data_IF_291751526926
#
_entry.id   IF_291751526926
#
_cell.length_a   1.000
_cell.length_b   1.000
_cell.length_c   1.000
_cell.angle_alpha   90.00
_cell.angle_beta   90.00
_cell.angle_gamma   90.00
#
_symmetry.space_group_name_H-M   'P 1'
#
loop_
_entity.id
_entity.type
_entity.pdbx_description
1 polymer ?
#
# COMPACT_ATOMS: atom_id res chain seq x y z
N UNK A 1 -19.73 -15.31 1.71
CA UNK A 1 -18.33 -16.05 1.33
C UNK A 1 -17.31 -15.31 0.48
N UNK A 2 -16.25 -14.72 0.76
CA UNK A 2 -15.76 -14.01 -0.19
C UNK A 2 -14.70 -15.00 -1.03
N UNK A 3 -14.80 -14.80 -2.59
CA UNK A 3 -14.26 -16.10 -3.45
C UNK A 3 -13.02 -15.22 -3.47
N UNK A 4 -11.83 -15.47 -3.18
CA UNK A 4 -10.51 -14.78 -3.00
C UNK A 4 -9.71 -16.34 -3.40
N UNK A 5 -8.91 -16.38 -4.40
CA UNK A 5 -8.18 -17.53 -4.55
C UNK A 5 -7.68 -17.89 -3.37
N UNK A 6 -7.00 -19.01 -3.24
CA UNK A 6 -6.59 -19.77 -2.56
C UNK A 6 -4.86 -19.35 -2.40
N UNK A 7 -3.80 -18.78 -3.26
CA UNK A 7 -2.86 -17.54 -2.48
C UNK A 7 -3.40 -16.43 -2.21
N UNK A 8 -4.75 -15.68 -1.89
CA UNK A 8 -4.89 -14.55 -1.55
C UNK A 8 -5.56 -14.99 -0.25
N UNK A 9 -5.91 -15.76 -0.15
CA UNK A 9 -6.81 -16.49 1.78
C UNK A 9 -5.25 -16.54 2.06
N UNK A 10 -4.05 -17.23 1.77
CA UNK A 10 -3.08 -17.86 2.92
C UNK A 10 -1.95 -16.74 2.87
N UNK A 11 -2.09 -15.68 1.72
CA UNK A 11 -1.42 -14.56 1.76
C UNK A 11 -1.68 -13.32 3.09
N UNK A 12 -0.09 -13.35 3.81
CA UNK A 12 -0.84 -12.31 5.25
C UNK A 12 0.08 -11.11 4.91
N UNK A 13 0.99 -10.76 4.29
CA UNK A 13 2.04 -9.76 3.82
C UNK A 13 2.25 -9.38 2.80
N UNK A 14 1.69 -8.13 2.04
CA UNK A 14 2.38 -7.26 0.59
C UNK A 14 3.41 -6.73 1.27
N UNK A 15 3.91 -6.00 0.04
CA UNK A 15 4.63 -4.60 -0.07
C UNK A 15 4.01 -3.53 -0.83
N UNK A 16 3.69 -2.47 -0.36
CA UNK A 16 3.70 -1.28 -0.99
C UNK A 16 4.39 -0.24 -1.40
N UNK A 17 4.44 -0.19 -2.75
CA UNK A 17 6.04 1.31 -3.04
C UNK A 17 5.03 2.43 -3.48
N UNK A 18 5.08 3.46 -2.70
CA UNK A 18 4.65 4.78 -3.36
C UNK A 18 6.14 5.40 -3.69
N UNK A 19 5.90 5.75 -5.31
CA UNK A 19 7.60 5.99 -5.52
C UNK A 19 7.02 6.82 -6.77
N UNK A 20 7.40 8.29 -6.67
CA UNK A 20 7.03 8.71 -8.18
C UNK A 20 7.88 10.55 -7.65
N UNK A 21 7.82 11.39 -8.67
CA UNK A 21 8.40 12.54 -9.00
C UNK A 21 8.07 13.47 -7.75
N UNK A 22 7.23 12.98 -6.89
CA UNK A 22 7.09 13.45 -5.03
C UNK A 22 8.22 13.13 -4.60
N UNK A 23 9.16 12.03 -4.53
CA UNK A 23 9.94 11.31 -4.28
C UNK A 23 11.43 12.64 -4.28
N UNK A 24 11.14 13.25 -5.34
CA UNK A 24 12.46 14.66 -5.16
C UNK A 24 12.92 15.38 -4.54
N UNK A 25 10.98 16.29 -4.34
CA UNK A 25 10.97 16.84 -2.71
C UNK A 25 11.14 16.32 -1.37
N UNK A 26 10.56 15.66 -2.06
CA UNK A 26 10.52 14.83 -0.61
C UNK A 26 10.20 15.01 0.94
N UNK A 27 9.13 15.18 1.23
CA UNK A 27 8.63 16.96 1.99
C UNK A 27 7.27 16.48 2.43
N UNK A 28 6.89 16.16 3.54
CA UNK A 28 5.55 16.33 3.82
C UNK A 28 5.86 17.02 5.66
N UNK A 29 4.79 17.75 6.54
CA UNK A 29 4.64 17.49 7.78
C UNK A 29 4.73 16.62 8.38
N UNK A 30 5.05 15.78 9.30
CA UNK A 30 4.97 14.94 9.96
C UNK A 30 3.89 14.79 10.88
N UNK A 31 3.05 15.17 10.73
CA UNK A 31 1.91 15.96 11.42
C UNK A 31 1.30 14.72 12.88
N UNK A 32 1.12 13.67 11.74
CA UNK A 32 0.51 12.27 12.32
C UNK A 32 -0.10 11.70 11.29
N UNK A 33 -0.64 9.86 11.99
CA UNK A 33 -1.40 9.28 11.23
C UNK A 33 -2.92 9.37 10.53
N UNK A 34 -3.35 9.11 9.69
CA UNK A 34 -4.34 9.35 9.18
C UNK A 34 -5.52 8.71 10.18
N UNK A 35 -5.81 9.60 10.16
CA UNK A 35 -7.71 9.26 11.33
C UNK A 35 -7.12 10.21 12.82
N UNK A 36 -5.86 10.14 13.20
CA UNK A 36 -5.19 10.80 14.41
C UNK A 36 -5.35 12.44 14.20
N UNK A 37 -5.13 13.21 13.28
CA UNK A 37 -4.75 14.41 12.73
C UNK A 37 -6.34 14.98 12.90
N UNK A 38 -7.00 16.07 13.23
CA UNK A 38 -7.71 17.01 12.73
C UNK A 38 -8.71 16.99 11.12
N UNK A 39 -9.69 17.05 10.77
CA UNK A 39 -9.67 16.84 9.68
C UNK A 39 -9.73 18.52 8.47
N UNK A 40 -9.92 19.37 9.64
CA UNK A 40 -9.64 20.21 9.18
C UNK A 40 -8.44 21.29 8.67
N UNK A 41 -6.98 20.20 9.46
CA UNK A 41 -5.58 20.48 9.40
C UNK A 41 -5.02 19.82 8.43
N UNK A 42 -5.73 18.20 8.22
CA UNK A 42 -5.29 17.51 7.25
C UNK A 42 -4.84 17.72 6.21
N UNK A 43 -5.38 18.35 5.42
CA UNK A 43 -4.77 18.56 4.13
C UNK A 43 -3.97 20.05 3.61
N UNK A 44 -4.07 20.86 4.30
CA UNK A 44 -2.85 21.86 4.96
C UNK A 44 -1.69 21.55 5.61
N UNK A 45 -1.78 20.42 6.68
CA UNK A 45 -0.76 19.84 7.32
C UNK A 45 -0.36 18.71 6.91
N UNK A 46 0.03 18.20 5.83
CA UNK A 46 -0.50 16.45 5.51
C UNK A 46 1.10 16.31 5.24
N UNK A 47 0.68 14.88 5.87
CA UNK A 47 2.15 13.65 6.16
C UNK A 47 2.30 13.09 5.30
N UNK A 48 1.63 13.37 4.23
CA UNK A 48 1.64 12.06 2.89
C UNK A 48 2.42 12.71 2.06
N UNK A 49 3.75 12.57 1.73
CA UNK A 49 4.87 13.62 0.90
C UNK A 49 4.21 13.06 -0.65
N UNK A 50 3.22 12.04 -0.81
CA UNK A 50 3.15 11.83 -2.38
C UNK A 50 1.43 12.87 -2.65
N UNK A 51 1.25 13.33 -1.51
CA UNK A 51 0.18 14.71 -1.52
C UNK A 51 0.82 15.84 -2.37
N UNK A 52 2.27 16.30 -2.05
CA UNK A 52 2.99 17.41 -2.08
C UNK A 52 1.85 18.12 -3.10
N UNK A 53 2.03 17.52 -4.68
CA UNK A 53 1.17 18.77 -5.42
C UNK A 53 0.04 19.03 -5.21
N UNK A 54 -0.64 18.69 -4.37
CA UNK A 54 -1.73 19.39 -3.96
C UNK A 54 -1.46 20.31 -2.87
N UNK A 55 -0.75 20.07 -2.01
CA UNK A 55 -0.25 20.25 -0.70
C UNK A 55 0.24 21.70 -1.18
N UNK A 56 1.44 21.85 -1.94
CA UNK A 56 1.77 23.45 -2.38
C UNK A 56 0.62 23.98 -3.05
N UNK A 57 -0.56 23.99 -3.82
CA UNK A 57 -1.38 25.08 -4.01
C UNK A 57 -1.89 25.31 -3.10
N UNK A 58 -2.22 24.94 -1.57
CA UNK A 58 -2.24 25.55 -0.84
C UNK A 58 -2.07 26.58 -0.38
N UNK A 59 -1.96 27.98 -0.54
CA UNK A 59 -1.07 29.12 -0.33
C UNK A 59 -0.33 29.08 0.88
N UNK A 60 -1.37 29.15 2.34
CA UNK A 60 -1.40 29.27 3.62
C UNK A 60 -0.27 27.74 4.02
N UNK A 61 -0.22 26.66 3.19
CA UNK A 61 0.27 25.63 4.40
C UNK A 61 1.80 25.63 3.89
N UNK A 62 2.29 24.63 4.66
CA UNK A 62 3.69 24.84 5.38
C UNK A 62 4.68 23.97 3.76
N UNK A 63 3.32 23.23 3.26
CA UNK A 63 4.62 22.91 2.04
C UNK A 63 4.78 23.41 1.08
N UNK A 64 3.84 25.07 0.92
CA UNK A 64 3.81 26.01 -0.24
C UNK A 64 5.29 26.76 0.14
N UNK A 65 5.15 27.10 1.59
CA UNK A 65 6.37 27.93 2.35
C UNK A 65 7.76 26.80 1.46
N UNK A 66 7.71 26.00 2.37
CA UNK A 66 9.04 24.78 2.02
C UNK A 66 9.74 24.90 0.63
N UNK A 67 8.25 25.28 -0.61
CA UNK A 67 8.30 24.91 -1.90
C UNK A 67 8.91 27.05 -2.39
N UNK A 68 8.32 27.40 -1.99
CA UNK A 68 8.82 28.80 -2.30
C UNK A 68 10.28 29.17 -1.73
N UNK A 69 10.82 28.56 -0.79
CA UNK A 69 12.06 28.95 -0.47
C UNK A 69 12.96 27.84 -1.36
N UNK A 70 12.53 26.23 -1.34
CA UNK A 70 13.40 25.66 -1.80
C UNK A 70 13.67 25.58 -3.14
N UNK A 71 12.49 25.60 -4.09
CA UNK A 71 12.19 25.58 -5.91
C UNK A 71 11.66 27.12 -6.06
N UNK A 72 12.08 28.14 -5.50
CA UNK A 72 11.36 29.44 -6.20
C UNK A 72 10.23 29.52 -6.52
N UNK A 73 9.09 28.14 -6.02
CA UNK A 73 7.81 28.35 -6.99
C UNK A 73 7.49 27.95 -7.99
N UNK A 74 8.63 26.79 -8.42
CA UNK A 74 8.50 26.00 -9.56
C UNK A 74 7.60 25.04 -9.97
N UNK A 75 6.43 24.85 -11.66
CA UNK A 75 5.60 24.25 -11.39
C UNK A 75 5.97 22.92 -10.91
N UNK A 76 5.21 22.20 -10.25
CA UNK A 76 5.55 20.71 -10.01
C UNK A 76 5.81 19.51 -10.71
N UNK A 77 5.40 19.93 -12.05
CA UNK A 77 6.05 19.06 -13.14
C UNK A 77 7.56 19.34 -13.39
N UNK A 78 8.07 19.60 -13.19
CA UNK A 78 9.20 20.13 -13.15
C UNK A 78 10.43 19.08 -12.10
N UNK A 79 9.62 18.70 -11.22
CA UNK A 79 10.24 17.38 -10.50
C UNK A 79 10.32 15.91 -11.25
N UNK A 80 9.51 15.91 -12.53
CA UNK A 80 9.66 14.77 -12.89
C UNK A 80 11.15 15.01 -13.70
N UNK A 81 11.66 15.94 -14.50
CA UNK A 81 13.20 15.79 -15.42
C UNK A 81 14.04 15.81 -13.95
N UNK A 82 13.75 16.24 -12.77
CA UNK A 82 14.92 16.31 -11.46
C UNK A 82 14.73 15.12 -11.20
N UNK A 83 14.45 13.76 -11.69
CA UNK A 83 14.15 12.75 -11.50
C UNK A 83 14.68 11.49 -12.00
N UNK A 84 15.42 10.68 -11.34
CA UNK A 84 16.50 10.01 -12.58
C UNK A 84 16.39 8.61 -12.15
N UNK A 85 16.24 8.18 -10.91
CA UNK A 85 16.12 7.04 -10.49
C UNK A 85 17.81 6.25 -10.76
N UNK A 86 19.00 6.70 -10.23
CA UNK A 86 19.83 6.39 -10.52
C UNK A 86 20.33 5.30 -9.65
N UNK A 87 19.86 4.48 -8.65
CA UNK A 87 20.09 3.71 -7.93
C UNK A 87 18.90 2.88 -7.84
N UNK A 88 18.28 3.07 -8.79
CA UNK A 88 17.24 1.74 -8.76
C UNK A 88 17.64 0.73 -9.17
N UNK A 89 17.39 -0.58 -8.47
CA UNK A 89 17.60 -1.92 -8.31
C UNK A 89 16.56 -2.49 -8.21
N UNK A 90 15.34 -2.87 -8.82
CA UNK A 90 14.34 -3.68 -8.64
C UNK A 90 14.77 -4.84 -8.17
N UNK A 91 15.90 -5.67 -9.00
CA UNK A 91 16.02 -6.67 -8.09
C UNK A 91 17.00 -7.06 -6.50
N UNK A 92 17.26 -5.76 -5.72
CA UNK A 92 17.64 -5.71 -5.30
C UNK A 92 16.36 -5.72 -3.96
N UNK A 93 15.34 -4.51 -4.57
CA UNK A 93 14.28 -4.29 -3.83
C UNK A 93 13.62 -5.75 -3.47
N UNK A 94 13.55 -6.66 -4.79
CA UNK A 94 12.75 -8.02 -4.56
C UNK A 94 13.45 -9.11 -3.53
N UNK A 95 14.74 -8.90 -3.39
CA UNK A 95 15.14 -9.78 -2.78
C UNK A 95 14.44 -8.94 -1.02
N UNK A 96 15.15 -7.95 -0.74
CA UNK A 96 14.71 -7.75 0.62
C UNK A 96 13.11 -8.03 0.54
N UNK A 97 12.15 -7.75 -0.34
CA UNK A 97 10.98 -8.03 -0.41
C UNK A 97 10.89 -9.82 0.11
N UNK A 98 11.38 -10.53 -0.43
CA UNK A 98 11.29 -11.39 -0.48
C UNK A 98 11.80 -12.52 0.84
N UNK A 99 12.94 -11.56 1.34
CA UNK A 99 13.77 -11.75 2.75
C UNK A 99 13.06 -11.65 3.86
N UNK A 100 11.97 -10.35 3.64
CA UNK A 100 10.94 -10.09 4.92
C UNK A 100 9.52 -11.09 4.64
N UNK A 101 9.51 -12.15 4.08
CA UNK A 101 8.71 -13.30 3.86
C UNK A 101 7.51 -12.21 2.99
N UNK A 102 7.50 -11.36 2.63
CA UNK A 102 6.58 -10.70 1.37
C UNK A 102 5.55 -11.61 0.37
N UNK A 103 4.31 -11.98 0.03
CA UNK A 103 3.40 -12.80 -0.29
C UNK A 103 3.16 -12.09 -2.26
N UNK A 104 3.10 -11.03 -2.31
CA UNK A 104 3.04 -9.55 -3.46
C UNK A 104 3.59 -8.41 -2.86
N UNK A 105 3.72 -7.93 -4.29
CA UNK A 105 4.12 -6.46 -4.39
C UNK A 105 3.53 -5.60 -5.30
N UNK A 106 3.20 -4.50 -4.91
CA UNK A 106 2.49 -3.67 -5.30
C UNK A 106 2.64 -2.18 -5.78
N UNK A 107 3.56 -1.66 -6.66
CA UNK A 107 3.60 -0.36 -6.78
C UNK A 107 3.12 0.48 -7.12
N UNK A 108 2.44 2.07 -7.12
CA UNK A 108 2.13 3.35 -7.84
C UNK A 108 2.52 3.17 -8.86
N UNK A 109 1.57 2.70 -10.14
CA UNK A 109 1.81 2.97 -11.37
C UNK A 109 1.94 4.34 -12.20
N UNK A 110 0.88 5.08 -11.40
CA UNK A 110 0.09 6.38 -11.72
C UNK A 110 -0.57 6.57 -10.42
N UNK A 111 0.27 7.72 -9.51
CA UNK A 111 -0.67 8.34 -8.20
C UNK A 111 -0.99 9.58 -8.62
N UNK A 112 -1.75 10.36 -7.69
CA UNK A 112 -2.87 11.51 -7.78
C UNK A 112 -2.17 12.38 -8.88
N UNK A 113 -0.71 12.75 -8.87
CA UNK A 113 -0.23 13.76 -9.75
C UNK A 113 -0.21 13.26 -10.58
N UNK A 114 -0.83 12.48 -11.78
CA UNK A 114 -0.83 12.04 -12.75
C UNK A 114 0.17 11.33 -13.42
N UNK A 115 1.29 11.31 -13.03
CA UNK A 115 2.82 10.79 -13.82
C UNK A 115 2.55 9.41 -13.76
N UNK A 116 2.92 9.06 -15.22
CA UNK A 116 2.82 7.22 -14.91
C UNK A 116 4.17 6.70 -15.11
N UNK A 117 4.66 5.65 -14.46
CA UNK A 117 5.69 4.58 -14.20
C UNK A 117 6.42 4.32 -15.38
N UNK A 118 5.58 4.16 -16.17
CA UNK A 118 5.44 3.35 -17.83
C UNK A 118 4.85 4.19 -18.75
N UNK A 119 5.36 3.75 -20.24
CA UNK A 119 4.28 4.33 -21.19
C UNK A 119 3.34 4.23 -21.49
N UNK A 120 2.40 4.65 -20.88
CA UNK A 120 0.90 4.87 -20.75
C UNK A 120 -0.06 5.50 -21.81
N UNK A 121 -0.93 4.80 -22.20
CA UNK A 121 -1.63 5.27 -23.25
C UNK A 121 -2.25 6.70 -23.54
N UNK A 122 -1.91 8.04 -24.03
CA UNK A 122 -2.53 9.32 -23.76
C UNK A 122 -1.70 10.11 -22.48
N UNK A 123 -0.54 9.49 -22.02
CA UNK A 123 -0.13 10.30 -21.16
C UNK A 123 1.83 11.11 -21.65
N UNK A 124 1.65 11.27 -22.73
CA UNK A 124 2.32 12.13 -23.66
C UNK A 124 3.21 13.18 -22.90
N UNK A 125 4.51 13.39 -22.07
CA UNK A 125 5.42 13.81 -21.40
C UNK A 125 4.47 14.24 -20.02
N UNK A 126 3.96 12.96 -19.74
CA UNK A 126 3.97 12.85 -18.13
C UNK A 126 4.25 11.25 -17.65
N UNK A 127 5.26 11.08 -18.20
CA UNK A 127 5.56 9.79 -17.80
C UNK A 127 6.92 9.57 -17.79
N UNK A 128 7.32 8.60 -17.43
CA UNK A 128 9.03 8.20 -17.10
C UNK A 128 10.03 7.86 -18.05
N UNK A 129 9.12 7.11 -19.02
CA UNK A 129 9.75 6.65 -20.39
C UNK A 129 10.15 7.56 -21.36
N UNK A 130 9.30 8.75 -21.62
CA UNK A 130 9.57 9.92 -22.19
C UNK A 130 10.13 11.25 -21.48
N UNK A 131 10.19 11.45 -20.37
CA UNK A 131 11.17 12.06 -19.19
C UNK A 131 11.15 11.82 -17.94
N UNK A 132 12.63 12.58 -17.09
CA UNK A 132 12.70 12.30 -15.69
C UNK A 132 13.83 10.53 -16.04
N UNK A 133 13.04 9.15 -15.89
CA UNK A 133 14.14 8.40 -15.67
C UNK A 133 14.33 7.54 -16.85
N UNK A 134 13.70 7.84 -17.73
CA UNK A 134 13.87 7.57 -19.42
C UNK A 134 13.75 6.70 -19.85
N UNK A 135 12.69 5.90 -18.93
CA UNK A 135 12.52 4.36 -18.80
C UNK A 135 11.54 3.37 -18.26
N UNK A 136 10.70 2.47 -18.70
CA UNK A 136 10.34 2.09 -18.12
C UNK A 136 10.48 1.56 -16.44
N UNK A 137 9.67 1.70 -15.58
CA UNK A 137 9.62 1.94 -14.00
C UNK A 137 9.19 0.31 -13.76
N UNK A 138 7.90 -0.18 -14.12
CA UNK A 138 7.21 -1.04 -13.68
C UNK A 138 7.39 -2.68 -14.43
N UNK A 139 8.03 -2.86 -15.39
CA UNK A 139 8.02 -3.93 -16.38
C UNK A 139 9.26 -4.66 -15.49
N UNK A 140 10.50 -3.77 -14.76
CA UNK A 140 11.81 -4.81 -14.79
C UNK A 140 11.11 -4.73 -13.01
N UNK A 141 10.88 -4.13 -12.73
CA UNK A 141 10.11 -4.70 -11.02
C UNK A 141 9.24 -5.69 -11.15
N UNK A 142 8.14 -5.47 -11.93
CA UNK A 142 7.67 -7.15 -12.12
C UNK A 142 8.24 -8.30 -12.00
N UNK A 143 9.10 -7.93 -13.44
CA UNK A 143 10.14 -9.51 -13.73
C UNK A 143 10.55 -9.92 -12.43
N UNK A 144 11.20 -8.74 -11.53
CA UNK A 144 11.95 -9.19 -10.11
C UNK A 144 11.12 -9.68 -9.11
N UNK A 145 10.16 -9.05 -8.98
CA UNK A 145 9.13 -9.95 -7.88
C UNK A 145 8.58 -11.25 -8.41
N UNK A 146 8.51 -11.13 -9.86
CA UNK A 146 8.26 -12.59 -9.95
C UNK A 146 9.53 -13.57 -9.99
N UNK A 147 10.98 -13.25 -10.25
CA UNK A 147 11.69 -13.90 -10.10
C UNK A 147 12.38 -14.26 -8.73
N UNK A 148 12.11 -14.01 -7.93
CA UNK A 148 11.69 -13.94 -6.50
C UNK A 148 10.80 -14.62 -5.69
N UNK A 149 9.92 -15.23 -6.71
CA UNK A 149 8.37 -15.87 -6.19
C UNK A 149 7.50 -15.27 -5.82
N UNK A 150 7.54 -13.87 -5.37
CA UNK A 150 6.30 -13.17 -5.46
C UNK A 150 5.02 -13.23 -6.28
N UNK A 151 4.45 -12.66 -5.78
CA UNK A 151 3.16 -12.10 -6.33
C UNK A 151 3.44 -10.30 -6.79
N UNK A 152 2.76 -10.69 -8.46
CA UNK A 152 3.13 -9.07 -8.74
C UNK A 152 2.10 -8.07 -8.97
N UNK A 153 1.46 -7.28 -8.08
CA UNK A 153 -0.07 -5.98 -8.32
C UNK A 153 0.23 -5.07 -8.94
N UNK A 154 -0.31 -4.48 -9.66
CA UNK A 154 -0.51 -2.56 -9.26
C UNK A 154 -1.23 -1.65 -8.88
N UNK A 155 -0.63 -0.76 -8.29
CA UNK A 155 -1.73 0.34 -8.09
C UNK A 155 -2.00 1.70 -8.62
N UNK A 156 -3.31 2.06 -8.91
CA UNK A 156 -3.47 3.12 -10.03
C UNK A 156 -4.56 4.12 -9.28
N UNK A 157 -4.11 5.50 -9.30
CA UNK A 157 -5.29 6.70 -8.78
C UNK A 157 -6.27 6.60 -9.75
N UNK A 158 -7.68 5.98 -9.59
CA UNK A 158 -8.83 5.36 -10.58
C UNK A 158 -9.14 7.05 -10.24
N UNK A 159 -9.72 7.30 -8.99
CA UNK A 159 -10.54 8.75 -9.26
C UNK A 159 -10.01 9.99 -9.12
N UNK A 160 -8.69 10.04 -8.64
CA UNK A 160 -7.66 11.42 -8.77
C UNK A 160 -6.59 11.64 -10.29
N UNK A 161 -6.39 12.71 -10.94
CA UNK A 161 -5.70 13.23 -12.16
C UNK A 161 -5.59 14.53 -11.81
N UNK A 162 -4.81 14.94 -10.99
CA UNK A 162 -4.46 16.61 -10.96
C UNK A 162 -3.75 16.83 -12.21
N UNK A 163 -3.13 15.84 -12.87
CA UNK A 163 -2.63 16.63 -14.61
C UNK A 163 -4.04 16.97 -15.57
N UNK A 164 -4.66 15.90 -15.09
CA UNK A 164 -6.11 16.39 -16.05
C UNK A 164 -7.12 17.03 -15.76
N UNK A 165 -6.92 17.32 -14.70
CA UNK A 165 -8.03 18.61 -14.29
C UNK A 165 -7.35 19.98 -14.41
N UNK A 166 -8.00 21.06 -13.83
CA UNK A 166 -7.47 22.59 -13.68
C UNK A 166 -8.74 22.91 -12.01
N UNK A 167 -9.28 21.82 -11.46
CA UNK A 167 -9.64 22.42 -10.29
C UNK A 167 -9.03 22.35 -8.87
N UNK A 168 -9.01 23.11 -7.65
CA UNK A 168 -8.51 23.92 -6.71
C UNK A 168 -7.88 23.08 -6.11
N UNK A 169 -7.09 23.43 -5.25
CA UNK A 169 -6.53 21.94 -4.00
C UNK A 169 -7.93 21.92 -3.40
N UNK A 170 -7.39 20.27 -3.08
CA UNK A 170 -8.52 19.97 -2.11
C UNK A 170 -7.59 19.90 -0.77
N UNK A 171 -9.25 20.84 0.08
CA UNK A 171 -8.42 20.74 1.37
C UNK A 171 -9.45 20.50 2.57
N UNK A 172 -10.42 19.41 1.87
CA UNK A 172 -11.24 18.66 2.65
C UNK A 172 -12.03 17.14 2.33
N UNK A 173 -12.07 16.47 2.77
CA UNK A 173 -12.91 15.60 2.33
C UNK A 173 -14.36 15.46 1.27
N UNK A 174 -15.00 16.07 2.00
CA UNK A 174 -16.28 17.08 0.88
C UNK A 174 -15.21 17.46 -0.69
N UNK A 175 -14.40 18.20 -0.03
CA UNK A 175 -13.55 18.72 -1.59
C UNK A 175 -12.91 17.76 -2.08
N UNK A 176 -12.26 16.83 -1.45
CA UNK A 176 -11.91 15.66 -2.40
C UNK A 176 -13.04 14.48 -2.76
N UNK A 177 -13.85 14.31 -2.77
CA UNK A 177 -14.94 13.86 -3.44
C UNK A 177 -15.43 14.70 -4.32
N UNK A 178 -15.82 15.87 -4.07
CA UNK A 178 -16.13 17.21 -5.12
C UNK A 178 -15.29 17.17 -6.51
N UNK A 179 -13.77 17.31 -6.09
CA UNK A 179 -13.03 17.96 -7.65
C UNK A 179 -12.46 16.52 -8.03
N UNK A 180 -13.16 15.58 -7.86
CA UNK A 180 -12.62 14.24 -8.73
C UNK A 180 -13.06 14.64 -10.61
N UNK A 181 -12.16 14.26 -11.18
CA UNK A 181 -12.96 14.16 -12.86
C UNK A 181 -13.64 12.52 -12.84
N UNK A 182 -14.74 12.96 -13.26
CA UNK A 182 -15.94 11.57 -12.81
C UNK A 182 -16.56 11.84 -14.41
N UNK A 183 -15.98 12.45 -15.45
CA UNK A 183 -16.48 12.48 -17.01
C UNK A 183 -16.00 11.35 -17.67
N UNK A 184 -17.05 11.24 -18.91
CA UNK A 184 -16.50 9.89 -19.76
C UNK A 184 -15.63 10.38 -20.62
N UNK A 185 -14.47 11.55 -20.96
CA UNK A 185 -13.42 11.62 -20.67
C UNK A 185 -12.19 10.65 -20.24
N UNK A 186 -11.78 11.32 -18.84
CA UNK A 186 -11.37 10.85 -17.89
C UNK A 186 -11.61 9.30 -17.98
N UNK A 187 -13.34 9.03 -18.01
CA UNK A 187 -13.15 7.87 -18.19
C UNK A 187 -12.50 6.51 -18.96
N UNK A 188 -12.70 7.21 -20.07
CA UNK A 188 -11.64 6.31 -21.42
C UNK A 188 -10.24 6.24 -21.50
N UNK A 189 -9.36 7.40 -20.72
CA UNK A 189 -8.33 7.60 -20.49
C UNK A 189 -7.93 6.49 -19.18
N UNK A 190 -8.43 7.04 -17.93
CA UNK A 190 -8.25 5.62 -17.01
C UNK A 190 -8.62 4.36 -17.35
N UNK A 191 -9.62 3.99 -18.19
CA UNK A 191 -9.78 2.47 -18.51
C UNK A 191 -8.58 2.26 -19.37
N UNK A 192 -8.00 3.23 -20.37
CA UNK A 192 -6.98 2.74 -20.92
C UNK A 192 -5.62 2.28 -20.58
N UNK A 193 -5.79 3.19 -19.65
CA UNK A 193 -4.30 3.12 -18.66
C UNK A 193 -4.33 1.75 -18.09
N UNK A 194 -5.89 1.33 -17.25
CA UNK A 194 -5.90 -0.18 -16.49
C UNK A 194 -5.70 -0.95 -17.90
N UNK A 195 -6.32 -0.88 -18.80
CA UNK A 195 -6.38 -2.04 -19.82
C UNK A 195 -5.10 -2.39 -20.31
N UNK A 196 -4.13 -1.26 -20.39
CA UNK A 196 -2.78 -1.34 -21.10
C UNK A 196 -2.17 -1.91 -19.55
N UNK A 197 -2.39 -1.64 -18.89
CA UNK A 197 -1.27 -2.59 -17.41
C UNK A 197 -2.44 -3.73 -17.06
N UNK A 198 -3.07 -4.16 -17.48
CA UNK A 198 -3.66 -5.59 -17.57
C UNK A 198 -2.91 -6.27 -18.54
N UNK A 199 -2.82 -6.02 -19.82
CA UNK A 199 -2.32 -6.81 -20.97
C UNK A 199 -0.89 -6.67 -21.04
N UNK A 200 -0.11 -5.82 -20.29
CA UNK A 200 1.38 -5.85 -20.43
C UNK A 200 2.05 -6.48 -19.18
N UNK A 201 1.30 -6.55 -18.07
CA UNK A 201 1.65 -6.83 -16.64
C UNK A 201 0.94 -8.14 -16.08
N UNK A 202 -0.10 -8.27 -16.49
CA UNK A 202 -0.82 -9.17 -16.19
C UNK A 202 -0.75 -9.15 -14.33
N UNK A 203 -1.18 -8.17 -13.91
CA UNK A 203 -1.41 -8.02 -12.55
C UNK A 203 -1.72 -9.28 -11.49
N UNK A 204 -1.77 -9.62 -10.54
CA UNK A 204 -2.33 -10.59 -9.56
C UNK A 204 -3.42 -9.51 -8.87
N UNK A 205 -2.97 -8.56 -8.64
CA UNK A 205 -4.00 -7.23 -7.66
C UNK A 205 -4.04 -6.35 -8.51
N UNK A 206 -4.92 -5.69 -9.15
CA UNK A 206 -5.79 -4.29 -9.06
C UNK A 206 -6.19 -3.45 -7.91
N UNK A 207 -5.46 -2.58 -7.51
CA UNK A 207 -5.15 -1.72 -6.40
C UNK A 207 -5.46 -0.32 -6.89
N UNK A 208 -7.25 0.01 -7.05
CA UNK A 208 -7.49 1.47 -7.37
C UNK A 208 -7.50 2.09 -6.12
N UNK A 209 -7.51 3.10 -6.31
CA UNK A 209 -7.84 4.66 -5.21
C UNK A 209 -8.69 5.99 -5.35
N UNK A 210 -9.08 6.16 -4.28
CA UNK A 210 -10.03 6.96 -4.43
C UNK A 210 -11.35 6.90 -5.59
N UNK A 211 -12.54 6.26 -5.01
CA UNK A 211 -13.41 5.73 -6.19
C UNK A 211 -12.92 5.51 -8.04
N UNK A 212 -13.63 5.25 -8.66
CA UNK A 212 -13.41 5.14 -10.28
C UNK A 212 -14.41 6.44 -10.80
N UNK A 213 -14.38 6.67 -11.74
CA UNK A 213 -15.04 8.18 -12.71
C UNK A 213 -16.83 7.34 -13.14
N UNK A 214 -17.28 8.44 -12.62
CA UNK A 214 -18.44 8.16 -12.37
C UNK A 214 -19.20 7.70 -13.69
N UNK A 215 -18.83 8.14 -14.78
CA UNK A 215 -18.89 7.71 -16.36
C UNK A 215 -18.89 6.15 -16.45
N UNK A 216 -17.74 5.79 -16.04
CA UNK A 216 -17.43 4.64 -15.77
C UNK A 216 -18.24 3.29 -15.15
N UNK A 217 -19.11 3.86 -14.24
CA UNK A 217 -19.94 3.11 -13.22
C UNK A 217 -21.21 2.18 -13.83
N UNK A 218 -21.13 3.15 -15.23
CA UNK A 218 -22.50 2.74 -15.37
C UNK A 218 -21.98 2.15 -17.07
N UNK A 219 -23.06 1.04 -17.87
CA UNK A 219 -22.96 0.14 -18.76
C UNK A 219 -22.39 0.77 -20.11
N UNK A 220 -21.30 0.50 -20.78
CA UNK A 220 -20.83 1.25 -22.20
C UNK A 220 -19.62 0.45 -22.57
N UNK A 221 -18.76 1.13 -23.56
CA UNK A 221 -17.39 0.37 -23.88
C UNK A 221 -16.53 0.56 -23.03
N UNK A 222 -16.25 1.58 -22.45
CA UNK A 222 -14.87 2.20 -21.31
C UNK A 222 -16.16 1.46 -19.78
N UNK A 223 -16.82 0.52 -19.35
CA UNK A 223 -17.33 0.45 -18.13
C UNK A 223 -16.33 0.22 -17.36
N UNK A 224 -16.50 -0.01 -15.99
CA UNK A 224 -16.11 -0.75 -14.82
C UNK A 224 -16.00 -2.27 -14.95
N UNK A 225 -16.93 -2.55 -15.33
CA UNK A 225 -17.55 -4.18 -15.78
C UNK A 225 -16.88 -4.76 -16.60
N UNK A 226 -17.05 -3.87 -17.87
CA UNK A 226 -16.25 -4.59 -18.76
C UNK A 226 -14.57 -4.78 -18.69
N UNK A 227 -13.95 -3.75 -17.88
CA UNK A 227 -12.70 -3.65 -17.28
C UNK A 227 -12.35 -5.10 -16.49
N UNK A 228 -13.15 -5.26 -15.86
CA UNK A 228 -13.00 -6.18 -14.75
C UNK A 228 -13.17 -7.71 -15.31
N UNK A 229 -14.52 -7.92 -16.08
CA UNK A 229 -14.33 -8.95 -16.87
C UNK A 229 -13.19 -8.86 -17.70
N UNK A 230 -12.32 -8.07 -18.42
CA UNK A 230 -11.58 -8.01 -18.90
C UNK A 230 -10.17 -8.42 -18.03
N UNK A 231 -10.13 -8.09 -16.66
CA UNK A 231 -9.15 -8.32 -15.93
C UNK A 231 -8.93 -9.83 -16.33
N UNK A 232 -10.20 -10.21 -15.47
CA UNK A 232 -10.67 -11.68 -14.69
C UNK A 232 -10.26 -12.81 -15.94
N UNK A 233 -10.39 -12.64 -17.23
CA UNK A 233 -10.53 -12.93 -18.57
C UNK A 233 -9.02 -13.34 -18.75
N UNK A 234 -8.15 -12.63 -18.38
CA UNK A 234 -6.69 -12.13 -18.34
C UNK A 234 -6.10 -12.80 -17.56
N UNK A 235 -6.53 -12.81 -16.45
CA UNK A 235 -5.72 -13.58 -15.48
C UNK A 235 -6.40 -14.19 -14.16
N UNK A 236 -7.48 -14.93 -14.42
CA UNK A 236 -8.64 -15.82 -13.63
C UNK A 236 -8.29 -16.22 -12.15
N UNK A 237 -7.20 -15.74 -11.47
CA UNK A 237 -6.41 -15.56 -10.07
C UNK A 237 -6.40 -14.56 -9.43
N UNK A 238 -6.74 -13.21 -10.34
CA UNK A 238 -6.26 -11.56 -9.60
C UNK A 238 -7.40 -11.24 -8.97
N UNK A 239 -7.22 -10.45 -8.21
CA UNK A 239 -8.08 -10.22 -7.26
C UNK A 239 -7.85 -8.39 -7.30
N UNK A 240 -9.20 -7.94 -6.69
CA UNK A 240 -9.28 -6.40 -6.67
C UNK A 240 -9.75 -6.16 -5.52
N UNK A 241 -9.35 -4.77 -5.02
CA UNK A 241 -9.33 -4.06 -3.66
C UNK A 241 -11.06 -3.25 -4.13
N UNK A 242 -11.30 -2.43 -2.40
CA UNK A 242 -13.05 -1.76 -2.45
C UNK A 242 -13.11 -0.92 -2.82
N UNK A 243 -11.67 0.27 -3.12
CA UNK A 243 -11.90 1.45 -3.91
C UNK A 243 -12.45 1.88 -4.42
N UNK A 244 -12.95 1.12 -5.30
CA UNK A 244 -14.17 1.80 -6.68
C UNK A 244 -15.54 2.22 -7.00
N UNK A 245 -16.05 2.43 -5.71
CA UNK A 245 -17.20 3.13 -5.59
C UNK A 245 -18.29 2.66 -6.71
N UNK A 246 -17.72 1.37 -6.29
CA UNK A 246 -19.15 0.37 -6.84
C UNK A 246 -19.20 -0.80 -6.15
N UNK A 247 -20.05 -1.97 -6.78
CA UNK A 247 -20.23 -3.10 -6.34
C UNK A 247 -19.41 -3.90 -6.98
N UNK A 248 -18.16 -4.04 -6.58
CA UNK A 248 -17.14 -5.05 -7.26
C UNK A 248 -15.70 -4.66 -6.39
N UNK A 249 -15.34 -6.25 -5.63
CA UNK A 249 -14.54 -5.98 -5.24
C UNK A 249 -14.41 -7.89 -4.77
N UNK A 250 -13.15 -7.80 -4.50
CA UNK A 250 -13.01 -9.10 -3.87
C UNK A 250 -12.74 -9.21 -2.30
N UNK A 251 -12.18 -8.01 -1.71
CA UNK A 251 -11.72 -7.45 -0.37
C UNK A 251 -11.77 -6.07 0.13
N UNK A 252 -12.17 -6.51 1.20
CA UNK A 252 -12.31 -4.96 2.10
C UNK A 252 -10.93 -3.78 2.47
N UNK A 253 -10.67 -3.10 2.17
CA UNK A 253 -9.28 -2.40 2.51
C UNK A 253 -9.28 -1.43 3.80
N UNK A 254 -8.72 -1.60 5.19
CA UNK A 254 -8.58 -0.09 5.90
C UNK A 254 -6.94 0.23 6.13
N UNK A 255 -6.82 1.52 6.22
CA UNK A 255 -6.19 2.43 6.18
C UNK A 255 -5.62 3.50 7.29
N UNK A 256 -4.66 2.92 7.91
CA UNK A 256 -4.28 3.65 9.27
C UNK A 256 -5.64 3.54 10.43
N UNK A 257 -5.94 4.71 10.86
CA UNK A 257 -6.66 4.28 11.83
C UNK A 257 -8.46 4.75 10.89
N UNK A 258 -8.41 4.77 9.54
CA UNK A 258 -9.55 4.73 8.97
C UNK A 258 -10.15 3.17 8.44
N UNK A 259 -11.22 3.20 8.06
CA UNK A 259 -11.59 1.84 7.34
C UNK A 259 -11.36 0.57 8.77
N UNK A 260 -11.56 0.97 9.88
CA UNK A 260 -11.63 0.00 11.07
C UNK A 260 -13.11 -1.13 10.90
N UNK A 261 -14.13 -0.62 10.79
CA UNK A 261 -15.09 -1.42 10.44
C UNK A 261 -14.86 -2.53 9.63
N UNK A 262 -13.92 -2.26 8.41
CA UNK A 262 -13.50 -3.19 7.40
C UNK A 262 -12.89 -4.53 7.83
N UNK A 263 -11.96 -4.57 8.87
CA UNK A 263 -11.36 -5.40 9.81
C UNK A 263 -11.94 -6.38 10.24
N UNK A 264 -12.55 -6.93 9.81
CA UNK A 264 -13.89 -8.44 10.20
C UNK A 264 -13.93 -9.50 9.46
N UNK A 265 -13.68 -11.00 10.14
CA UNK A 265 -13.65 -12.39 8.90
C UNK A 265 -12.52 -12.40 7.88
N UNK A 266 -12.54 -13.50 7.04
CA UNK A 266 -11.60 -13.22 6.14
C UNK A 266 -11.84 -12.31 4.94
N UNK A 267 -10.57 -12.12 4.33
CA UNK A 267 -10.59 -11.20 3.07
C UNK A 267 -10.52 -9.64 3.07
N UNK A 268 -9.53 -9.24 4.28
CA UNK A 268 -9.56 -7.72 4.11
C UNK A 268 -8.00 -7.25 4.40
N UNK A 269 -7.78 -6.19 4.00
CA UNK A 269 -6.03 -5.32 3.98
C UNK A 269 -6.07 -4.67 4.22
N UNK A 270 -5.10 -4.21 5.39
CA UNK A 270 -4.89 -3.28 6.13
C UNK A 270 -3.50 -3.00 5.09
N UNK A 271 -3.52 -1.13 4.96
CA UNK A 271 -2.51 -0.45 4.34
C UNK A 271 -1.83 0.65 5.08
N UNK A 272 -0.59 0.99 5.56
CA UNK A 272 -0.18 2.45 6.22
C UNK A 272 1.38 1.68 5.35
N UNK A 273 2.25 2.81 5.52
CA UNK A 273 3.40 3.22 5.67
C UNK A 273 4.15 2.33 7.15
N UNK A 274 5.40 2.57 6.77
CA UNK A 274 6.32 2.57 7.93
C UNK A 274 6.25 3.83 8.50
N UNK A 275 6.09 4.58 8.26
CA UNK A 275 6.04 5.70 8.92
C UNK A 275 4.52 6.45 8.71
N UNK A 276 4.18 7.35 8.61
CA UNK A 276 3.27 8.16 8.65
C UNK A 276 2.72 8.27 7.01
N UNK A 277 4.70 8.87 6.17
CA UNK A 277 3.93 9.16 4.80
C UNK A 277 3.57 7.73 4.34
N UNK A 278 3.16 7.52 2.86
CA UNK A 278 3.57 6.69 1.99
C UNK A 278 5.02 6.92 1.09
N UNK A 279 4.88 8.04 0.64
CA UNK A 279 5.98 8.72 -0.60
C UNK A 279 7.09 8.68 0.61
N UNK A 280 8.06 8.69 0.03
CA UNK A 280 9.65 9.29 0.87
C UNK A 280 9.78 10.79 1.34
N UNK A 281 9.52 10.83 2.74
CA UNK A 281 9.26 11.54 3.32
C UNK A 281 10.61 11.94 4.18
N UNK A 282 11.49 13.20 3.84
CA UNK A 282 12.99 12.97 4.38
C UNK A 282 12.84 13.53 5.79
N UNK A 283 11.48 13.88 6.73
CA UNK A 283 11.73 14.65 7.68
C UNK A 283 10.98 13.42 8.53
N UNK A 284 10.64 12.10 7.94
CA UNK A 284 11.06 10.98 9.02
C UNK A 284 12.28 10.54 9.56
N UNK A 285 12.65 10.13 10.77
CA UNK A 285 13.68 9.47 11.36
C UNK A 285 12.99 8.01 12.12
N UNK A 286 13.89 7.83 12.47
CA UNK A 286 13.80 6.65 13.68
C UNK A 286 12.40 6.61 14.38
N UNK A 287 12.41 8.00 14.78
CA UNK A 287 11.27 8.09 16.24
C UNK A 287 9.90 7.66 15.53
N UNK A 288 9.75 8.26 14.06
CA UNK A 288 8.83 8.14 13.22
C UNK A 288 8.44 6.80 12.22
N UNK A 289 9.36 6.34 12.52
CA UNK A 289 9.31 5.00 11.86
C UNK A 289 8.87 3.50 12.22
N UNK A 290 8.27 3.03 12.27
CA UNK A 290 8.30 1.38 12.93
C UNK A 290 9.94 1.11 12.98
N UNK A 291 9.80 0.20 14.41
CA UNK A 291 10.78 -0.47 15.00
C UNK A 291 10.76 -2.16 13.92
N UNK A 292 11.42 -2.71 14.34
CA UNK A 292 11.51 -4.23 13.84
C UNK A 292 10.44 -4.71 14.69
N UNK A 293 10.60 -4.62 15.74
CA UNK A 293 9.33 -5.20 17.31
C UNK A 293 7.81 -4.67 17.11
N UNK A 294 7.97 -3.33 16.44
CA UNK A 294 6.55 -2.74 16.02
C UNK A 294 5.90 -3.02 14.89
N UNK A 295 6.69 -3.76 14.18
CA UNK A 295 6.30 -4.24 12.81
C UNK A 295 5.92 -5.36 12.98
N UNK A 296 6.43 -6.66 13.40
CA UNK A 296 6.06 -7.86 14.01
C UNK A 296 4.90 -7.48 14.73
N UNK A 297 4.70 -6.70 15.78
CA UNK A 297 3.46 -6.68 16.67
C UNK A 297 2.39 -5.96 15.62
N UNK A 298 2.23 -5.53 14.41
CA UNK A 298 1.49 -4.72 14.01
C UNK A 298 1.11 -6.47 13.03
N UNK A 299 1.90 -6.82 12.60
CA UNK A 299 1.53 -8.47 11.72
C UNK A 299 0.90 -9.48 12.07
N UNK A 300 1.34 -9.28 13.83
CA UNK A 300 0.90 -10.42 14.41
C UNK A 300 -0.44 -10.33 14.45
N UNK A 301 -1.01 -8.95 15.05
CA UNK A 301 -2.41 -8.14 15.36
C UNK A 301 -3.22 -8.18 13.99
N UNK A 302 -2.81 -7.91 13.07
CA UNK A 302 -3.85 -8.34 11.41
C UNK A 302 -3.87 -9.32 11.04
N UNK A 303 -2.86 -10.55 10.86
CA UNK A 303 -2.95 -11.74 11.13
C UNK A 303 -3.85 -12.52 11.66
N UNK A 304 -3.80 -12.11 13.08
CA UNK A 304 -4.60 -13.11 14.12
C UNK A 304 -6.14 -12.58 13.70
N UNK A 305 -6.31 -11.55 13.17
CA UNK A 305 -7.86 -11.33 12.98
C UNK A 305 -8.14 -11.63 11.23
N UNK A 306 -7.56 -12.62 10.65
CA UNK A 306 -7.52 -13.00 9.06
C UNK A 306 -7.47 -11.62 8.55
N UNK A 307 -6.35 -10.77 8.67
CA UNK A 307 -6.35 -9.91 7.55
C UNK A 307 -4.76 -10.00 6.73
N UNK A 308 -4.71 -9.15 6.08
CA UNK A 308 -3.34 -9.07 5.48
C UNK A 308 -2.66 -7.94 5.58
N UNK A 309 -1.40 -7.89 6.00
CA UNK A 309 -0.91 -6.18 6.46
C UNK A 309 0.00 -6.48 4.97
N UNK A 310 -0.47 -4.95 3.76
CA UNK A 310 -0.39 -4.24 2.94
C UNK A 310 0.90 -3.37 3.77
N UNK A 311 2.03 -3.28 3.42
CA UNK A 311 3.38 -2.89 4.30
C UNK A 311 3.73 -1.42 3.40
N UNK A 312 3.78 -0.28 3.14
CA UNK A 312 4.31 0.68 2.30
C UNK A 312 6.04 0.64 2.47
N UNK A 313 6.50 0.75 1.66
CA UNK A 313 8.04 1.41 1.73
C UNK A 313 7.61 2.62 0.44
N UNK A 314 9.04 3.85 1.13
CA UNK A 314 8.56 4.99 0.19
C UNK A 314 10.32 4.98 -0.26
N UNK A 315 10.53 5.12 -1.58
CA UNK A 315 11.75 5.13 -2.19
C UNK A 315 12.29 6.28 -2.14
N UNK A 316 13.82 6.43 -2.26
CA UNK A 316 14.11 7.96 -2.23
C UNK A 316 14.08 8.48 -4.06
N UNK A 317 14.35 9.69 -4.44
CA UNK A 317 14.21 9.66 -5.64
C UNK A 317 15.10 9.01 -6.66
N UNK A 318 16.39 8.78 -6.34
CA UNK A 318 17.73 7.89 -6.78
C UNK A 318 16.62 6.10 -6.81
N UNK A 319 16.05 6.03 -6.06
CA UNK A 319 15.94 4.26 -6.17
C UNK A 319 16.61 3.53 -5.34
N UNK A 320 16.81 4.19 -3.71
CA UNK A 320 17.08 3.58 -2.58
C UNK A 320 15.99 3.14 -1.55
N UNK A 321 15.78 2.43 -0.94
CA UNK A 321 14.62 2.36 0.16
C UNK A 321 15.65 3.02 1.37
N UNK A 322 15.44 3.85 1.94
CA UNK A 322 15.37 4.81 2.85
C UNK A 322 16.30 3.68 3.72
N UNK A 323 17.43 4.05 4.56
CA UNK A 323 18.22 3.07 5.56
C UNK A 323 17.08 2.90 6.77
N UNK A 324 16.69 4.12 7.42
CA UNK A 324 15.67 3.51 8.15
C UNK A 324 14.41 2.58 8.27
N UNK A 325 13.96 2.43 6.98
CA UNK A 325 13.00 1.19 6.36
C UNK A 325 13.64 0.26 6.28
N UNK A 326 15.00 0.41 5.42
CA UNK A 326 15.47 -0.82 5.54
C UNK A 326 16.09 -1.70 6.83
N UNK A 327 16.59 -0.67 7.66
CA UNK A 327 16.77 -1.16 8.73
C UNK A 327 15.59 -1.75 9.43
N UNK A 328 14.34 -1.69 9.03
CA UNK A 328 13.21 -2.19 9.90
C UNK A 328 12.65 -3.33 9.15
N UNK A 329 13.29 -3.45 8.00
CA UNK A 329 12.53 -4.96 6.81
C UNK A 329 13.90 -5.60 7.48
N UNK A 330 15.05 -5.29 7.55
CA UNK A 330 16.36 -6.56 7.71
C UNK A 330 15.65 -6.75 9.42
N UNK A 331 15.83 -5.93 10.06
CA UNK A 331 15.59 -6.45 11.60
C UNK A 331 14.22 -7.19 11.80
N UNK A 332 13.20 -7.18 11.27
CA UNK A 332 12.21 -7.88 11.08
C UNK A 332 12.40 -9.41 10.48
N UNK A 333 13.20 -9.67 9.72
CA UNK A 333 13.48 -10.90 8.79
C UNK A 333 13.44 -12.20 9.00
N UNK A 334 14.35 -12.37 10.16
CA UNK A 334 14.12 -13.45 10.90
C UNK A 334 13.15 -14.02 11.63
N UNK A 335 12.19 -12.91 12.35
CA UNK A 335 11.13 -13.25 13.10
C UNK A 335 10.05 -13.73 11.86
N UNK A 336 9.99 -13.20 11.01
CA UNK A 336 9.06 -13.48 9.51
C UNK A 336 9.20 -15.09 9.26
N UNK A 337 10.81 -15.00 9.31
CA UNK A 337 11.11 -16.50 8.67
C UNK A 337 10.78 -18.01 9.71
N UNK A 338 10.52 -16.78 10.94
CA UNK A 338 9.81 -18.27 11.83
C UNK A 338 8.42 -18.34 11.90
N UNK A 339 7.58 -16.76 11.62
CA UNK A 339 6.46 -17.19 11.93
C UNK A 339 5.49 -17.08 10.46
N UNK A 340 6.09 -17.12 9.52
CA UNK A 340 5.43 -17.25 8.51
C UNK A 340 5.11 -18.60 7.84
N UNK A 341 5.55 -19.61 7.98
CA UNK A 341 5.70 -21.25 8.19
C UNK A 341 3.90 -21.40 8.48
N UNK A 342 4.00 -20.34 9.82
CA UNK A 342 2.72 -20.73 10.99
C UNK A 342 1.39 -20.02 10.21
N UNK A 343 1.39 -19.53 9.83
CA UNK A 343 0.48 -18.85 9.15
C UNK A 343 -0.81 -19.21 7.50
N UNK A 344 -0.36 -20.55 7.17
CA UNK A 344 -0.51 -21.52 6.88
C UNK A 344 -1.41 -22.26 6.81
N UNK A 345 -2.43 -21.81 6.11
CA UNK A 345 -4.22 -22.43 6.92
C UNK A 345 -4.76 -21.71 8.05
N UNK A 346 -4.24 -20.43 8.10
CA UNK A 346 -4.66 -19.93 9.46
C UNK A 346 -6.11 -20.13 9.65
N UNK A 347 -7.04 -19.63 10.82
CA UNK A 347 -8.23 -19.57 11.40
C UNK A 347 -8.39 -18.21 12.96
N UNK A 348 -9.21 -17.80 12.03
CA UNK A 348 -9.53 -17.38 13.67
C UNK A 348 -9.49 -18.14 14.53
N UNK A 349 -9.05 -17.47 15.98
CA UNK A 349 -9.02 -18.59 17.34
C UNK A 349 -10.37 -18.35 17.74
N UNK A 350 -11.30 -19.46 18.10
CA UNK A 350 -12.46 -19.52 18.22
C UNK A 350 -12.26 -18.90 19.85
N UNK A 351 -13.90 -18.15 20.51
CA UNK A 351 -14.14 -17.76 21.19
C UNK A 351 -14.14 -18.69 23.11
N UNK A 352 -14.53 -20.06 22.27
CA UNK A 352 -14.08 -21.18 23.83
C UNK A 352 -12.68 -21.48 23.74
N UNK A 353 -12.02 -21.63 22.25
CA UNK A 353 -10.37 -21.64 22.82
C UNK A 353 -9.65 -20.33 23.22
N UNK A 354 -10.06 -19.28 22.46
CA UNK A 354 -9.74 -18.01 23.58
C UNK A 354 -9.36 -18.15 24.64
N UNK A 355 -10.99 -18.84 25.58
CA UNK A 355 -11.37 -19.11 26.92
C UNK A 355 -10.55 -20.08 27.86
N UNK A 356 -10.34 -20.86 27.52
CA UNK A 356 -9.33 -21.95 27.59
C UNK A 356 -7.48 -21.91 27.67
N UNK A 357 -6.96 -20.99 27.14
CA UNK A 357 -5.40 -19.97 26.81
C UNK A 357 -5.54 -19.57 28.08
N UNK A 358 -4.41 -20.42 28.69
CA UNK A 358 -3.73 -19.37 29.74
C UNK A 358 -2.54 -18.94 29.56
N UNK A 359 -2.70 -18.25 29.07
CA UNK A 359 -1.38 -16.86 28.64
C UNK A 359 -0.68 -16.35 30.07
N UNK A 360 0.41 -16.18 30.39
CA UNK A 360 0.94 -16.03 31.71
C UNK A 360 2.73 -14.57 31.22
N UNK A 361 2.99 -13.52 31.96
CA UNK A 361 4.51 -13.05 31.96
C UNK A 361 4.30 -11.91 30.94
N UNK A 362 3.21 -11.72 30.59
CA UNK A 362 2.81 -10.64 29.50
C UNK A 362 1.36 -9.85 29.71
N UNK A 363 0.98 -8.81 29.19
CA UNK A 363 -0.54 -8.69 28.80
C UNK A 363 -0.68 -7.81 27.05
N UNK A 364 -0.05 -8.32 26.31
CA UNK A 364 0.06 -8.25 25.24
C UNK A 364 0.31 -9.82 24.54
N UNK A 365 -1.04 -10.23 23.56
CA UNK A 365 -0.60 -11.46 22.68
C UNK A 365 -1.79 -11.24 21.79
N UNK A 366 -1.24 -12.36 20.67
CA UNK A 366 -2.45 -13.12 19.45
C UNK A 366 -2.35 -14.38 19.11
N UNK A 367 -3.35 -14.79 18.52
CA UNK A 367 -3.00 -16.05 18.40
C UNK A 367 -4.18 -16.70 17.08
N UNK A 368 -4.07 -17.81 16.45
CA UNK A 368 -4.91 -17.98 15.51
C UNK A 368 -4.67 -19.57 15.39
N UNK A 369 -5.53 -20.02 14.90
CA UNK A 369 -5.10 -22.00 14.28
C UNK A 369 -4.69 -22.04 13.41
N UNK A 370 -4.14 -23.35 13.61
CA UNK A 370 -3.66 -24.31 12.27
C UNK A 370 -4.60 -25.37 11.88
N UNK A 371 -4.11 -26.26 11.10
CA UNK A 371 -4.47 -27.35 11.35
C UNK A 371 -3.51 -28.17 12.28
N UNK A 372 -2.50 -27.62 12.75
CA UNK A 372 -1.28 -28.49 13.37
C UNK A 372 -1.31 -28.13 15.09
N UNK A 373 -2.09 -26.68 15.59
CA UNK A 373 -2.28 -26.58 16.80
C UNK A 373 -2.76 -25.07 16.85
N UNK A 374 -2.37 -24.12 18.04
CA UNK A 374 -2.53 -22.99 18.38
C UNK A 374 -1.64 -22.36 18.43
N UNK A 375 -1.13 -21.21 17.33
CA UNK A 375 -0.16 -20.05 17.54
C UNK A 375 -0.22 -19.03 17.95
N UNK A 376 0.87 -18.73 18.73
CA UNK A 376 0.48 -17.73 20.14
C UNK A 376 1.94 -16.86 20.09
N UNK A 377 1.73 -15.53 19.49
CA UNK A 377 2.26 -14.49 19.32
C UNK A 377 2.49 -13.93 20.64
N UNK A 378 3.91 -13.74 21.99
CA UNK A 378 3.57 -13.27 23.22
C UNK A 378 4.46 -12.08 23.40
N UNK A 379 4.43 -11.31 24.07
CA UNK A 379 5.66 -10.24 24.22
C UNK A 379 6.48 -10.14 25.24
N UNK A 380 7.23 -10.26 25.32
CA UNK A 380 8.57 -10.73 26.16
C UNK A 380 9.15 -12.10 26.00
N UNK A 381 10.33 -12.20 26.23
CA UNK A 381 10.86 -13.88 26.77
C UNK A 381 10.24 -15.04 27.56
N UNK A 382 10.16 -14.37 29.14
CA UNK A 382 9.63 -15.11 29.77
C UNK A 382 8.06 -15.09 29.88
N UNK A 383 7.36 -14.97 28.96
CA UNK A 383 6.04 -15.20 28.74
C UNK A 383 5.79 -16.11 28.25
N UNK A 384 4.75 -17.23 28.62
CA UNK A 384 4.71 -18.59 28.11
C UNK A 384 2.85 -18.26 27.55
N UNK A 385 2.12 -19.30 26.95
CA UNK A 385 0.99 -20.10 26.48
C UNK A 385 0.49 -21.45 26.69
N UNK A 386 -0.13 -21.95 27.39
CA UNK A 386 -0.79 -23.10 27.57
C UNK A 386 -2.23 -23.16 26.95
N UNK A 387 -2.54 -24.34 26.65
CA UNK A 387 -3.66 -24.52 26.61
C UNK A 387 -4.14 -25.67 27.79
N UNK A 388 -5.63 -25.60 28.01
CA UNK A 388 -5.91 -26.44 29.38
C UNK A 388 -6.39 -27.98 28.36
N UNK A 389 -6.48 -28.35 27.43
CA UNK A 389 -6.35 -29.48 26.86
C UNK A 389 -5.07 -29.63 25.57
N UNK A 390 -5.18 -30.87 25.19
CA UNK A 390 -3.62 -31.61 24.80
C UNK A 390 -3.62 -31.19 23.83
N UNK A 391 -4.27 -30.28 23.12
CA UNK A 391 -3.91 -30.02 21.90
C UNK A 391 -2.58 -28.65 21.48
N UNK A 392 -1.25 -29.33 20.36
CA UNK A 392 -0.46 -28.42 20.57
C UNK A 392 -0.24 -26.83 20.91
N UNK A 393 0.56 -26.04 21.55
CA UNK A 393 0.35 -24.42 21.16
C UNK A 393 2.13 -24.40 20.62
N UNK A 394 1.62 -23.57 19.69
CA UNK A 394 3.84 -23.37 19.61
C UNK A 394 3.43 -21.91 19.77
N UNK A 395 4.71 -21.22 20.65
CA UNK A 395 4.77 -20.16 21.38
C UNK A 395 6.13 -19.27 20.47
N UNK A 396 5.84 -18.20 19.89
CA UNK A 396 6.38 -17.36 19.23
C UNK A 396 7.15 -16.04 19.74
N UNK A 397 7.68 -15.77 20.13
CA UNK A 397 8.06 -14.29 20.82
C UNK A 397 8.31 -13.08 19.98
N UNK A 398 7.91 -11.91 20.12
CA UNK A 398 8.16 -10.64 19.43
C UNK A 398 9.77 -10.83 19.64
N UNK A 399 10.06 -10.38 18.37
CA UNK A 399 11.56 -9.96 18.14
C UNK A 399 12.31 -8.97 19.59
N UNK A 400 13.48 -8.56 19.53
CA UNK A 400 13.51 -7.49 20.90
C UNK A 400 13.53 -6.48 20.27
#
# INVERSE_FOLDING_TARGET
MTNLPGWAQEATLGIFIHWGAYSVPAWAEPSGALGAVPEEEWFAHNAYAEWYANTIRIEESPAAQHHRRGYGGAPYADFLDDWHAESYDPADWARLFSAVGADYVVPTTKHHDGIALWSAPGSTGLNTVERGPQRDLIAPLADAVRAEGMRFGVYYSGGLDWSFTDFPPIRSNAELLRFRPTDADYNAYAFGHVADLIDRYRPDVLWNDIEWPDAGKVPGPHSLQSLVERYRAAVPGGIVNDRWGADVWDYRTSEYDTGAGHEAGTGWEHCRGLGFSFGYNRLEDESLTLTPRELARLYADIVSRAGRLLLNVGPTAAGEIPAVQRRTLEGVAEWMGAIKPLTIGRRLLGDDRRAELEVSGTKWWRAWETSDGIVVVIDGPAASARLRSDRPVTVVSLPD
#
